data_IF_001496136608
#
_entry.id   IF_001496136608
#
_cell.length_a   1.000
_cell.length_b   1.000
_cell.length_c   1.000
_cell.angle_alpha   90.00
_cell.angle_beta   90.00
_cell.angle_gamma   90.00
#
_symmetry.space_group_name_H-M   'P 1'
#
loop_
_entity.id
_entity.type
_entity.pdbx_description
1 polymer ?
#
# COMPACT_ATOMS: atom_id res chain seq x y z
N UNK A 1 6.37 -49.94 4.67
CA UNK A 1 5.06 -49.00 5.30
C UNK A 1 5.81 -47.80 6.45
N UNK A 2 6.83 -48.15 7.32
CA UNK A 2 7.72 -47.30 7.82
C UNK A 2 8.55 -46.61 7.65
N UNK A 3 9.30 -46.81 6.12
CA UNK A 3 9.96 -46.06 5.52
C UNK A 3 9.84 -45.23 4.88
N UNK A 4 8.89 -44.98 4.38
CA UNK A 4 7.91 -44.51 3.30
C UNK A 4 7.14 -43.30 4.02
N UNK A 5 6.87 -43.76 4.87
CA UNK A 5 6.08 -42.42 6.06
C UNK A 5 7.27 -41.56 6.22
N UNK A 6 8.04 -41.88 6.64
CA UNK A 6 9.51 -41.26 7.34
C UNK A 6 9.79 -40.53 5.82
N UNK A 7 9.39 -40.54 4.51
CA UNK A 7 9.99 -39.91 3.46
C UNK A 7 8.99 -38.95 3.33
N UNK A 8 7.87 -39.24 3.53
CA UNK A 8 6.93 -38.65 2.86
C UNK A 8 7.05 -37.34 4.61
N UNK A 9 6.63 -37.47 5.35
CA UNK A 9 7.32 -36.61 6.93
C UNK A 9 8.50 -35.73 6.23
N UNK A 10 9.77 -36.53 5.83
CA UNK A 10 10.84 -35.33 5.68
C UNK A 10 10.64 -34.77 3.91
N UNK A 11 10.00 -34.87 3.56
CA UNK A 11 9.35 -33.61 2.10
C UNK A 11 8.39 -32.74 3.05
N UNK A 12 7.29 -33.16 3.41
CA UNK A 12 6.67 -31.96 3.81
C UNK A 12 7.52 -30.87 4.97
N UNK A 13 8.63 -31.60 5.74
CA UNK A 13 9.43 -30.60 6.35
C UNK A 13 10.32 -29.58 5.62
N UNK A 14 10.36 -29.68 4.04
CA UNK A 14 11.30 -29.24 3.48
C UNK A 14 10.59 -27.99 2.59
N UNK A 15 9.26 -27.84 2.41
CA UNK A 15 8.06 -27.02 1.45
C UNK A 15 8.16 -25.68 2.93
N UNK A 16 8.52 -24.53 2.83
CA UNK A 16 8.32 -23.43 3.65
C UNK A 16 6.80 -23.50 3.62
N UNK A 17 6.12 -23.96 5.03
CA UNK A 17 5.04 -23.49 4.92
C UNK A 17 4.80 -22.31 5.73
N UNK A 18 4.91 -21.38 4.57
CA UNK A 18 4.35 -19.89 4.53
C UNK A 18 2.80 -19.87 5.09
N UNK A 19 2.03 -20.43 5.96
CA UNK A 19 1.00 -20.67 5.64
C UNK A 19 -0.07 -19.84 6.83
N UNK A 20 0.27 -19.09 6.91
CA UNK A 20 -0.06 -17.70 7.45
C UNK A 20 -1.07 -16.62 6.81
N UNK A 21 -1.87 -15.95 7.25
CA UNK A 21 -2.74 -15.04 6.33
C UNK A 21 -1.55 -14.03 6.36
N UNK A 22 -1.49 -13.54 4.94
CA UNK A 22 -0.34 -12.77 4.91
C UNK A 22 -0.63 -11.22 5.47
N UNK A 23 0.77 -10.71 6.38
CA UNK A 23 1.05 -9.60 7.35
C UNK A 23 2.02 -9.05 6.21
N UNK A 24 2.77 -7.73 6.27
CA UNK A 24 3.77 -6.87 5.66
C UNK A 24 4.82 -7.46 6.59
N UNK A 25 6.06 -7.35 5.80
CA UNK A 25 7.35 -8.04 6.76
C UNK A 25 7.79 -6.65 7.17
N UNK A 26 7.23 -5.84 6.59
CA UNK A 26 7.96 -4.43 6.92
C UNK A 26 7.24 -3.38 7.46
N UNK A 27 7.31 -2.89 8.64
CA UNK A 27 6.86 -2.02 9.43
C UNK A 27 7.50 -0.75 9.70
N UNK A 28 7.39 0.54 8.90
CA UNK A 28 8.37 1.22 8.60
C UNK A 28 7.73 3.01 9.48
N UNK A 29 8.47 3.44 9.74
CA UNK A 29 8.77 4.93 10.03
C UNK A 29 9.52 5.55 8.66
N UNK A 30 9.10 6.65 8.15
CA UNK A 30 9.59 7.33 6.97
C UNK A 30 10.39 8.87 7.49
N UNK A 31 11.18 8.93 7.48
CA UNK A 31 11.59 10.22 7.89
C UNK A 31 12.64 10.69 6.69
N UNK A 32 11.98 12.04 6.09
CA UNK A 32 12.55 12.64 4.38
C UNK A 32 12.39 13.84 4.04
N UNK A 33 13.10 14.87 3.51
CA UNK A 33 13.41 15.79 3.20
C UNK A 33 12.56 16.48 1.96
N UNK A 34 12.11 15.57 1.11
CA UNK A 34 10.92 15.74 0.33
C UNK A 34 11.76 16.04 -1.16
N UNK A 35 12.97 15.82 -1.64
CA UNK A 35 14.42 15.74 -2.21
C UNK A 35 12.54 14.35 -3.36
N UNK A 36 13.83 14.59 -4.18
CA UNK A 36 12.92 14.20 -5.97
C UNK A 36 12.43 12.74 -5.37
N UNK A 37 13.71 12.23 -5.10
CA UNK A 37 14.66 10.67 -4.61
C UNK A 37 13.89 10.09 -3.73
N UNK A 38 13.64 11.01 -2.79
CA UNK A 38 12.60 10.28 -1.59
C UNK A 38 11.19 10.33 -2.14
N UNK A 39 10.49 10.98 -2.93
CA UNK A 39 9.18 10.92 -3.15
C UNK A 39 9.34 9.71 -3.92
N UNK A 40 10.40 9.61 -5.07
CA UNK A 40 10.08 8.15 -5.66
C UNK A 40 10.35 6.95 -4.97
N UNK A 41 11.20 7.22 -3.90
CA UNK A 41 11.58 5.62 -2.96
C UNK A 41 10.02 5.99 -2.30
N UNK A 42 9.15 6.39 -1.63
CA UNK A 42 8.16 6.89 -1.12
C UNK A 42 7.26 6.05 -1.78
N UNK A 43 7.24 6.93 -3.16
CA UNK A 43 6.35 5.60 -4.35
C UNK A 43 6.64 4.17 -4.49
N UNK A 44 7.49 3.78 -4.34
CA UNK A 44 8.10 2.66 -4.29
C UNK A 44 7.66 1.27 -2.86
N UNK A 45 7.49 2.67 -0.95
CA UNK A 45 7.33 2.11 -0.41
C UNK A 45 5.89 1.90 -0.65
N UNK A 46 5.41 2.91 -1.06
CA UNK A 46 3.58 2.14 -1.36
C UNK A 46 3.16 1.61 -1.90
N UNK A 47 3.79 0.95 -2.85
CA UNK A 47 3.63 0.29 -4.09
C UNK A 47 3.52 -0.97 -3.18
N UNK A 48 4.40 -1.27 -2.46
CA UNK A 48 4.77 -2.73 -2.03
C UNK A 48 3.63 -2.73 -0.58
N UNK A 49 2.64 -3.87 -1.04
CA UNK A 49 2.21 -4.49 -0.15
C UNK A 49 2.70 -5.13 1.27
N UNK A 50 4.05 -5.80 1.07
CA UNK A 50 5.00 -6.07 1.70
C UNK A 50 5.69 -4.70 2.89
N UNK A 51 5.13 -3.43 2.71
CA UNK A 51 5.72 -2.79 3.58
C UNK A 51 4.26 -1.98 4.19
N UNK A 52 4.27 -1.68 5.39
CA UNK A 52 3.38 -0.62 6.31
C UNK A 52 4.00 0.34 6.56
N UNK A 53 3.95 1.88 6.04
CA UNK A 53 3.78 2.46 6.41
C UNK A 53 3.20 3.65 7.15
N UNK A 54 3.70 3.15 8.71
CA UNK A 54 2.93 3.67 9.76
C UNK A 54 2.72 5.81 9.78
N UNK A 55 3.73 6.45 9.33
CA UNK A 55 4.13 7.35 9.61
C UNK A 55 4.86 7.72 8.29
N UNK A 56 5.15 9.19 7.61
CA UNK A 56 6.19 10.10 7.50
C UNK A 56 6.45 11.61 8.32
N UNK A 57 7.42 11.64 8.36
CA UNK A 57 7.73 13.15 9.01
C UNK A 57 8.96 13.54 8.58
N UNK A 58 8.41 15.17 8.33
CA UNK A 58 9.43 15.81 7.43
C UNK A 58 10.59 16.56 8.16
N UNK A 59 11.53 16.19 7.59
CA UNK A 59 12.96 16.52 8.26
C UNK A 59 13.89 17.69 7.14
N UNK A 60 14.87 18.38 8.15
CA UNK A 60 15.69 19.86 7.47
C UNK A 60 16.63 18.77 6.20
N UNK A 61 16.80 18.95 5.28
CA UNK A 61 17.79 18.20 4.25
C UNK A 61 17.57 19.43 2.75
N UNK A 62 17.44 18.73 1.56
CA UNK A 62 17.29 19.40 0.24
C UNK A 62 16.29 20.33 0.47
N UNK A 63 15.18 19.90 1.45
CA UNK A 63 14.59 21.13 1.26
C UNK A 63 14.61 21.42 2.81
N UNK A 64 13.82 22.57 3.43
CA UNK A 64 13.16 22.82 4.88
C UNK A 64 11.91 22.34 4.93
N UNK A 65 12.20 21.57 6.29
CA UNK A 65 11.03 20.78 7.11
C UNK A 65 9.50 21.27 6.17
N UNK A 66 8.88 22.64 6.66
CA UNK A 66 7.80 23.19 5.84
C UNK A 66 7.72 22.47 4.73
N UNK A 67 8.34 22.91 3.61
CA UNK A 67 8.33 22.21 2.29
C UNK A 67 8.25 21.08 2.27
N UNK A 68 9.00 20.31 2.95
CA UNK A 68 9.53 18.58 2.76
C UNK A 68 7.90 18.75 2.72
N UNK A 69 7.26 18.87 4.27
CA UNK A 69 6.09 18.23 4.62
C UNK A 69 4.98 18.79 3.91
N UNK A 70 5.18 19.98 3.16
CA UNK A 70 3.93 19.87 2.02
C UNK A 70 4.23 19.02 0.65
N UNK A 71 5.53 18.86 0.38
CA UNK A 71 5.59 17.42 -0.69
C UNK A 71 5.14 16.46 -0.46
N UNK A 72 5.39 16.05 0.86
CA UNK A 72 5.00 14.69 1.35
C UNK A 72 3.91 14.45 1.69
N UNK A 73 2.55 15.78 2.09
CA UNK A 73 1.21 15.83 2.31
C UNK A 73 1.16 15.38 1.14
N UNK A 74 1.33 16.10 -0.08
CA UNK A 74 0.70 16.26 -1.43
C UNK A 74 0.76 15.01 -2.23
N UNK A 75 2.09 14.21 -2.04
CA UNK A 75 2.58 13.36 -2.48
C UNK A 75 1.73 12.09 -1.76
N UNK A 76 1.17 12.03 -0.85
CA UNK A 76 0.13 10.83 0.19
C UNK A 76 -1.22 11.49 -0.29
N UNK A 77 -1.50 12.55 -0.44
CA UNK A 77 -2.90 12.91 -1.12
C UNK A 77 -3.18 12.94 -2.06
N UNK A 78 -2.17 12.54 -3.34
CA UNK A 78 -2.62 12.78 -4.71
C UNK A 78 -2.50 11.54 -4.99
N UNK A 79 -2.14 10.45 -4.02
CA UNK A 79 -1.95 9.14 -4.12
C UNK A 79 -3.52 8.14 -3.11
N UNK A 80 -4.18 9.29 -2.92
CA UNK A 80 -5.09 8.85 -2.38
C UNK A 80 -5.20 7.93 -0.83
N UNK A 81 -3.91 8.84 -0.28
CA UNK A 81 -3.20 8.00 1.19
C UNK A 81 -4.10 9.36 2.25
N UNK A 82 -5.19 9.99 1.99
CA UNK A 82 -5.08 11.17 3.00
C UNK A 82 -5.56 10.47 4.65
N UNK A 83 -5.50 9.19 4.88
CA UNK A 83 -5.64 8.84 6.10
C UNK A 83 -3.98 8.16 6.55
N UNK A 84 -3.47 8.31 5.90
CA UNK A 84 -1.43 8.45 6.39
C UNK A 84 -1.13 9.59 7.27
N UNK A 85 -1.07 9.00 8.69
CA UNK A 85 0.23 10.17 9.07
C UNK A 85 1.15 10.41 8.96
N UNK A 86 1.23 12.37 8.64
CA UNK A 86 2.46 12.65 7.99
C UNK A 86 2.55 13.93 9.00
N UNK A 87 3.84 14.33 9.49
CA UNK A 87 4.00 15.50 10.93
C UNK A 87 5.22 16.40 10.09
N UNK A 88 4.75 17.48 10.20
CA UNK A 88 5.40 18.88 9.81
C UNK A 88 6.45 18.95 11.21
N UNK A 89 7.28 20.43 10.83
CA UNK A 89 8.04 20.50 12.23
C UNK A 89 7.60 20.85 12.99
N UNK A 90 8.32 19.98 14.54
CA UNK A 90 7.58 20.22 15.59
C UNK A 90 7.02 19.22 16.13
N UNK A 91 6.31 18.58 15.20
CA UNK A 91 5.13 17.52 15.10
C UNK A 91 5.91 16.26 15.17
N UNK A 92 6.94 15.90 14.61
CA UNK A 92 7.72 14.60 14.25
C UNK A 92 7.67 13.53 15.19
N UNK A 93 8.55 13.72 16.43
CA UNK A 93 8.76 13.26 17.92
C UNK A 93 7.64 12.67 18.46
N UNK A 94 6.41 13.45 18.87
CA UNK A 94 4.96 12.97 18.99
C UNK A 94 4.64 11.86 18.17
N UNK A 95 4.61 12.06 17.11
CA UNK A 95 4.02 11.44 16.16
C UNK A 95 4.66 10.10 15.66
N UNK A 96 6.20 10.09 15.93
CA UNK A 96 6.83 8.90 16.10
C UNK A 96 6.41 8.42 17.32
N UNK A 97 6.49 8.65 18.65
CA UNK A 97 6.21 7.75 19.70
C UNK A 97 4.55 7.24 19.60
N UNK A 98 3.90 8.36 19.05
CA UNK A 98 2.59 7.92 19.13
C UNK A 98 2.21 6.53 18.26
N UNK A 99 2.81 6.67 17.08
CA UNK A 99 2.91 5.07 16.32
C UNK A 99 3.55 4.19 16.58
N UNK A 100 4.52 4.35 16.96
CA UNK A 100 5.89 3.67 18.13
C UNK A 100 4.92 2.60 19.36
N UNK A 101 3.82 3.52 20.01
CA UNK A 101 3.93 3.23 21.43
C UNK A 101 2.25 1.86 21.13
N UNK A 102 1.57 2.31 19.84
CA UNK A 102 0.71 1.65 19.19
C UNK A 102 0.85 0.34 18.49
N UNK A 103 2.31 0.25 18.32
CA UNK A 103 3.01 -1.34 17.49
C UNK A 103 3.09 -2.17 18.22
N UNK A 104 3.10 -2.99 18.02
CA UNK A 104 2.92 -4.49 18.48
C UNK A 104 4.34 -5.37 17.67
N UNK A 105 4.31 -4.89 16.59
CA UNK A 105 5.69 -5.73 15.68
C UNK A 105 6.60 -4.29 16.04
N UNK A 106 7.94 -4.79 15.92
CA UNK A 106 8.92 -4.50 15.50
C UNK A 106 8.79 -3.68 14.26
N UNK A 107 9.49 -2.41 14.34
CA UNK A 107 9.36 -0.93 13.24
C UNK A 107 11.13 -0.77 13.18
N UNK A 108 11.06 -0.89 11.52
CA UNK A 108 12.53 -0.02 10.78
C UNK A 108 12.10 1.18 10.82
N UNK A 109 13.00 2.08 10.93
CA UNK A 109 12.54 3.63 10.79
C UNK A 109 14.31 3.92 9.72
N UNK A 110 13.37 4.16 8.56
CA UNK A 110 13.80 5.01 7.13
C UNK A 110 14.39 6.41 7.26
N UNK A 111 15.57 6.98 7.41
CA UNK A 111 15.99 8.25 7.46
C UNK A 111 16.33 8.28 5.80
N UNK A 112 15.81 9.39 4.93
CA UNK A 112 15.93 10.00 3.92
C UNK A 112 16.63 11.02 3.41
N UNK A 113 16.90 11.74 4.75
CA UNK A 113 17.44 12.94 5.14
C UNK A 113 18.29 13.17 5.67
N UNK A 114 18.59 13.86 6.79
CA UNK A 114 19.69 14.09 7.89
C UNK A 114 19.20 12.65 8.84
N UNK A 115 20.09 12.72 10.03
CA UNK A 115 19.60 11.85 11.26
C UNK A 115 19.08 12.92 12.27
N UNK A 116 18.94 14.17 12.40
CA UNK A 116 18.47 14.78 13.22
C UNK A 116 17.12 14.50 14.14
N UNK A 117 16.09 13.85 13.29
CA UNK A 117 14.65 13.39 14.08
C UNK A 117 14.85 11.91 14.86
N UNK A 118 15.83 11.40 13.92
CA UNK A 118 16.17 10.03 14.72
C UNK A 118 16.88 10.10 15.79
N UNK A 119 17.89 11.05 16.03
CA UNK A 119 18.61 11.49 17.27
C UNK A 119 17.93 11.84 18.10
N UNK A 120 16.83 12.64 18.23
CA UNK A 120 16.06 13.44 18.52
C UNK A 120 15.03 12.41 19.10
N UNK A 121 14.46 11.40 18.59
CA UNK A 121 13.51 10.38 18.65
C UNK A 121 14.26 9.70 19.69
N UNK A 122 15.42 8.61 19.77
CA UNK A 122 16.39 8.34 20.53
C UNK A 122 15.99 9.23 22.27
N UNK A 123 16.29 10.69 22.51
CA UNK A 123 16.18 10.76 23.72
C UNK A 123 14.39 10.98 24.36
N UNK A 124 13.94 11.67 23.21
CA UNK A 124 12.62 11.93 23.40
C UNK A 124 10.82 11.04 23.34
N UNK A 125 11.56 9.91 22.57
CA UNK A 125 10.52 8.93 22.19
C UNK A 125 11.41 7.95 22.90
N UNK A 126 10.18 7.69 24.19
CA UNK A 126 10.94 6.35 25.25
C UNK A 126 10.18 5.19 23.93
N UNK A 127 9.68 5.23 23.62
CA UNK A 127 9.23 3.76 22.68
C UNK A 127 10.09 3.54 21.42
N UNK A 128 10.95 4.61 20.91
CA UNK A 128 11.74 4.54 20.24
C UNK A 128 12.88 3.74 19.79
N UNK A 129 13.77 3.30 21.00
CA UNK A 129 14.77 2.33 21.33
C UNK A 129 14.33 0.81 21.50
N UNK A 130 12.91 0.93 22.49
CA UNK A 130 12.90 -0.52 22.37
C UNK A 130 11.92 -1.02 21.35
N UNK A 131 11.65 0.27 20.36
CA UNK A 131 10.26 -0.81 19.07
C UNK A 131 11.05 -0.50 17.92
N UNK A 132 12.47 -0.17 17.58
CA UNK A 132 13.15 0.46 16.92
C UNK A 132 14.01 -0.41 16.89
N UNK A 133 14.29 -1.47 15.37
CA UNK A 133 15.30 -2.64 15.50
C UNK A 133 16.36 -2.43 15.09
N UNK A 134 16.14 -1.29 13.67
CA UNK A 134 17.23 -1.43 12.89
C UNK A 134 16.59 0.20 12.03
N UNK A 135 17.66 0.70 11.67
CA UNK A 135 17.75 2.27 11.10
C UNK A 135 18.30 1.82 9.64
N UNK A 136 17.70 2.13 8.71
CA UNK A 136 18.11 2.09 7.10
C UNK A 136 17.93 3.82 7.18
N UNK A 137 19.60 4.37 6.26
CA UNK A 137 19.86 5.60 6.28
C UNK A 137 20.72 5.66 4.97
N UNK A 138 19.87 6.45 3.89
CA UNK A 138 20.49 7.22 2.89
C UNK A 138 21.61 7.98 2.72
N UNK A 139 22.87 7.45 2.60
CA UNK A 139 24.23 8.04 2.53
C UNK A 139 25.39 7.59 1.50
N UNK A 140 25.97 8.81 1.19
CA UNK A 140 26.86 8.15 0.23
C UNK A 140 28.10 7.04 0.69
N UNK A 141 28.42 6.69 1.74
CA UNK A 141 28.82 5.95 2.44
C UNK A 141 28.77 5.80 4.00
N UNK A 142 29.62 4.67 4.58
CA UNK A 142 29.85 5.23 5.74
C UNK A 142 31.02 5.36 6.66
N UNK A 143 31.31 6.51 7.19
CA UNK A 143 30.30 7.34 7.86
C UNK A 143 29.81 8.18 6.70
N UNK A 144 30.48 7.96 5.39
CA UNK A 144 30.12 8.84 4.15
C UNK A 144 30.03 10.65 4.61
N UNK A 145 31.12 10.88 5.48
CA UNK A 145 31.12 12.68 5.59
C UNK A 145 30.70 13.20 4.80
N UNK A 146 31.18 13.19 3.74
CA UNK A 146 30.99 14.28 2.38
C UNK A 146 29.75 14.25 1.90
N UNK A 147 28.63 13.13 2.00
CA UNK A 147 27.54 13.13 1.69
C UNK A 147 27.13 14.47 2.40
N UNK A 148 25.71 14.57 1.64
CA UNK A 148 24.56 15.52 2.08
C UNK A 148 24.31 15.46 3.68
N UNK A 149 23.12 14.16 3.11
CA UNK A 149 22.40 13.92 4.41
C UNK A 149 23.01 14.16 5.67
N UNK A 150 24.67 13.36 5.46
CA UNK A 150 25.92 13.77 7.09
C UNK A 150 26.23 15.15 7.19
N UNK A 151 25.96 15.86 5.99
CA UNK A 151 26.60 17.36 6.07
C UNK A 151 25.40 18.33 6.86
N UNK A 152 24.28 17.52 6.28
CA UNK A 152 23.12 19.03 7.09
C UNK A 152 23.05 18.84 8.86
N UNK A 153 23.47 17.63 9.46
CA UNK A 153 23.76 17.57 10.62
C UNK A 153 24.50 16.35 11.54
N UNK A 154 25.80 16.47 10.73
CA UNK A 154 27.38 15.87 11.42
C UNK A 154 26.87 15.66 13.24
N UNK A 155 26.08 16.13 14.12
CA UNK A 155 25.81 15.64 15.18
C UNK A 155 25.20 15.01 15.57
N UNK A 156 24.25 14.87 15.56
CA UNK A 156 22.85 13.94 14.67
C UNK A 156 23.75 12.30 14.62
N UNK A 157 23.98 12.30 13.34
CA UNK A 157 24.81 11.74 12.63
C UNK A 157 25.57 10.88 13.64
N UNK A 158 26.54 10.97 14.09
CA UNK A 158 27.80 10.71 14.76
C UNK A 158 26.96 10.03 15.97
N UNK A 159 25.77 10.93 16.71
CA UNK A 159 25.52 9.92 18.15
C UNK A 159 24.08 9.33 17.32
N UNK A 160 23.67 8.89 16.64
CA UNK A 160 23.34 7.97 15.84
C UNK A 160 24.10 6.79 15.39
N UNK A 161 24.78 6.41 14.87
CA UNK A 161 25.69 5.96 14.50
C UNK A 161 26.55 5.27 15.97
N UNK A 162 26.88 6.08 16.64
CA UNK A 162 26.92 5.82 17.98
C UNK A 162 25.87 4.65 18.88
N UNK A 163 25.08 4.77 18.50
CA UNK A 163 24.19 4.26 19.50
C UNK A 163 23.61 3.03 19.26
N UNK A 164 22.63 2.68 19.96
CA UNK A 164 22.65 1.01 20.42
C UNK A 164 22.27 -0.29 19.28
N UNK A 165 21.23 1.17 18.12
CA UNK A 165 20.14 0.71 17.19
C UNK A 165 21.32 0.25 15.99
N UNK A 166 21.60 -0.93 14.76
CA UNK A 166 21.95 -1.24 14.14
C UNK A 166 21.49 0.11 12.81
N UNK A 167 22.66 0.43 12.76
CA UNK A 167 21.83 1.12 11.12
C UNK A 167 22.60 0.65 9.96
N UNK A 168 21.80 0.52 8.98
CA UNK A 168 22.13 0.04 7.09
C UNK A 168 22.35 1.34 6.44
N UNK A 169 23.58 1.63 6.05
CA UNK A 169 23.56 2.52 5.36
C UNK A 169 23.44 2.25 3.67
N UNK A 170 22.54 2.61 2.68
CA UNK A 170 22.68 2.57 1.48
C UNK A 170 22.72 3.68 0.58
N UNK A 171 22.50 4.24 -0.70
CA UNK A 171 22.39 5.07 -1.69
C UNK A 171 23.09 5.73 -2.55
N UNK A 172 24.67 4.88 -2.44
CA UNK A 172 25.29 5.15 -3.70
C UNK A 172 25.16 4.14 -4.76
N UNK A 173 25.84 4.59 -5.79
CA UNK A 173 25.92 3.75 -7.08
C UNK A 173 24.88 3.47 -8.17
N UNK A 174 23.49 4.38 -7.66
CA UNK A 174 22.48 4.26 -9.10
C UNK A 174 22.51 5.27 -9.78
N UNK A 175 23.74 5.62 -10.24
CA UNK A 175 23.88 6.78 -11.56
C UNK A 175 23.31 6.49 -13.02
N UNK A 176 22.06 7.09 -13.33
CA UNK A 176 22.07 6.37 -14.55
C UNK A 176 20.97 5.09 -14.31
N UNK A 177 20.06 4.64 -13.54
CA UNK A 177 19.32 3.92 -12.82
C UNK A 177 18.69 3.94 -13.69
N UNK A 178 17.56 5.14 -13.57
CA UNK A 178 16.08 5.36 -14.82
C UNK A 178 16.91 5.77 -16.06
N UNK A 179 17.37 4.54 -17.03
CA UNK A 179 17.24 4.38 -18.06
C UNK A 179 16.13 4.59 -19.17
N UNK A 180 15.87 5.06 -20.31
CA UNK A 180 14.60 4.86 -21.40
C UNK A 180 14.15 3.69 -21.69
N UNK A 181 14.66 2.58 -20.99
CA UNK A 181 13.97 0.98 -21.35
C UNK A 181 13.32 0.74 -19.91
N UNK A 182 14.03 0.79 -18.67
CA UNK A 182 12.89 1.07 -17.11
C UNK A 182 12.13 2.41 -17.16
N UNK A 183 12.14 3.11 -18.45
CA UNK A 183 11.03 4.51 -17.62
C UNK A 183 9.84 4.20 -18.99
N UNK A 184 10.51 3.88 -20.06
CA UNK A 184 8.71 3.35 -21.10
C UNK A 184 7.81 2.20 -20.15
N UNK A 185 9.26 0.84 -19.36
CA UNK A 185 8.51 -0.29 -19.11
C UNK A 185 7.85 0.62 -17.79
N UNK A 186 8.02 1.01 -16.85
CA UNK A 186 7.48 2.44 -16.00
C UNK A 186 6.05 2.96 -16.29
N UNK A 187 6.36 3.31 -17.65
CA UNK A 187 5.21 3.77 -18.58
C UNK A 187 3.89 2.87 -18.92
N UNK A 188 4.29 1.85 -19.00
CA UNK A 188 3.69 0.97 -18.98
C UNK A 188 2.47 0.15 -18.17
N UNK A 189 3.28 0.41 -16.85
CA UNK A 189 2.51 -0.12 -15.23
C UNK A 189 1.70 0.86 -15.50
N UNK A 190 0.17 -0.27 -15.34
CA UNK A 190 -0.95 0.52 -14.78
C UNK A 190 -1.31 1.30 -13.05
N UNK A 191 -0.32 1.34 -12.60
CA UNK A 191 -0.30 1.82 -11.35
C UNK A 191 -0.17 3.54 -10.97
N UNK A 192 -1.02 3.69 -9.64
CA UNK A 192 -0.41 5.16 -9.62
C UNK A 192 0.56 5.73 -9.39
N UNK A 193 1.35 4.56 -8.35
CA UNK A 193 2.54 4.77 -8.33
C UNK A 193 3.82 4.60 -8.96
N UNK A 194 3.99 4.24 -10.17
CA UNK A 194 4.74 4.17 -11.19
C UNK A 194 4.13 5.31 -12.04
N UNK A 195 2.89 5.76 -12.32
CA UNK A 195 3.02 6.57 -13.41
C UNK A 195 3.28 8.07 -12.28
N UNK A 196 3.57 8.39 -10.88
CA UNK A 196 3.90 8.91 -10.10
C UNK A 196 5.29 9.12 -10.08
N UNK A 197 5.86 8.35 -10.45
CA UNK A 197 7.07 8.25 -10.21
C UNK A 197 7.58 8.56 -11.76
N UNK A 198 6.98 8.57 -12.66
CA UNK A 198 7.29 8.87 -14.15
C UNK A 198 7.04 10.32 -14.06
N UNK A 199 6.29 10.52 -13.82
CA UNK A 199 5.63 12.14 -13.31
C UNK A 199 6.95 12.66 -12.63
N UNK A 200 7.43 12.40 -11.42
CA UNK A 200 8.30 12.77 -10.74
C UNK A 200 9.64 12.98 -11.64
N UNK A 201 9.90 12.24 -12.56
CA UNK A 201 11.21 12.37 -13.63
C UNK A 201 11.13 12.77 -14.56
N UNK A 202 9.70 13.08 -14.72
CA UNK A 202 9.11 13.94 -16.11
C UNK A 202 9.28 15.53 -15.48
N UNK A 203 9.17 15.83 -14.44
CA UNK A 203 9.51 17.53 -14.10
C UNK A 203 10.57 18.22 -13.83
N UNK A 204 11.77 17.08 -14.29
CA UNK A 204 13.35 17.68 -14.42
C UNK A 204 13.81 17.06 -15.27
N UNK A 205 13.82 16.53 -16.41
CA UNK A 205 13.98 15.80 -17.61
C UNK A 205 15.74 16.19 -17.69
N UNK A 206 15.62 17.73 -17.24
CA UNK A 206 17.08 18.00 -17.98
C UNK A 206 18.12 18.10 -16.92
N UNK A 207 17.92 17.78 -15.91
CA UNK A 207 18.35 17.46 -14.52
C UNK A 207 19.17 16.17 -14.37
N UNK A 208 20.37 15.68 -14.88
CA UNK A 208 20.63 14.07 -14.66
C UNK A 208 20.81 13.40 -13.14
N UNK A 209 20.73 14.11 -12.17
CA UNK A 209 20.51 13.56 -11.07
C UNK A 209 19.10 12.79 -10.70
N UNK A 210 17.50 13.16 -11.64
CA UNK A 210 16.44 12.76 -11.47
C UNK A 210 16.60 11.33 -12.19
N UNK A 211 17.34 10.72 -12.44
CA UNK A 211 17.51 9.61 -13.47
C UNK A 211 18.03 8.76 -12.31
N UNK A 212 19.38 8.99 -11.44
CA UNK A 212 20.02 8.58 -10.36
C UNK A 212 18.72 7.45 -9.16
N UNK A 213 19.23 6.55 -9.29
CA UNK A 213 18.45 6.35 -7.85
C UNK A 213 19.07 5.92 -6.36
N UNK A 214 18.77 7.16 -5.65
CA UNK A 214 19.60 7.35 -4.20
C UNK A 214 18.90 7.19 -3.54
N UNK A 215 17.90 7.47 -2.41
CA UNK A 215 16.68 6.64 -1.87
C UNK A 215 16.14 5.44 -2.06
N UNK A 216 16.01 5.04 -3.31
CA UNK A 216 15.07 4.12 -4.06
C UNK A 216 15.61 3.41 -3.36
N UNK A 217 17.23 3.11 -3.52
CA UNK A 217 18.21 1.60 -2.67
C UNK A 217 17.25 1.39 -1.57
N UNK A 218 16.89 2.14 -0.70
CA UNK A 218 16.12 1.46 0.58
C UNK A 218 15.24 0.65 0.21
N UNK A 219 14.27 0.88 -0.43
CA UNK A 219 13.17 -0.31 -0.82
C UNK A 219 13.53 -1.02 -1.57
N UNK A 220 14.72 -1.00 -2.40
CA UNK A 220 15.55 -1.97 -3.25
C UNK A 220 16.06 -2.87 -2.33
N UNK A 221 16.84 -2.56 -1.29
CA UNK A 221 17.64 -3.18 -0.04
C UNK A 221 16.44 -4.02 0.69
N UNK A 222 15.52 -3.10 0.76
CA UNK A 222 14.34 -3.46 1.94
C UNK A 222 13.88 -5.46 1.30
N UNK A 223 13.50 -5.19 0.20
CA UNK A 223 12.75 -6.81 -0.46
C UNK A 223 14.44 -7.59 -1.22
N UNK A 224 15.13 -6.84 -1.51
CA UNK A 224 16.17 -7.56 -2.48
C UNK A 224 17.44 -7.49 -1.66
N UNK A 225 17.86 -7.67 -0.65
CA UNK A 225 18.96 -7.92 0.19
C UNK A 225 20.15 -8.39 -0.80
N UNK A 226 20.27 -9.59 -1.23
CA UNK A 226 20.55 -10.27 -2.09
C UNK A 226 21.77 -10.07 -3.51
N UNK A 227 20.27 -8.43 -4.28
CA UNK A 227 21.33 -7.58 -4.61
C UNK A 227 22.09 -6.37 -4.28
N UNK A 228 22.81 -6.45 -3.13
CA UNK A 228 23.83 -5.92 -2.69
C UNK A 228 24.97 -6.09 -1.92
N UNK A 229 25.69 -5.63 -2.11
CA UNK A 229 27.20 -6.57 -1.46
C UNK A 229 27.76 -5.13 -0.36
N UNK A 230 28.65 -5.64 0.28
CA UNK A 230 29.24 -5.12 1.19
C UNK A 230 28.80 -5.54 3.00
N UNK A 231 29.21 -5.39 3.60
CA UNK A 231 28.37 -5.87 4.81
C UNK A 231 29.33 -5.52 6.20
N UNK A 232 29.40 -6.00 7.42
CA UNK A 232 29.47 -5.62 8.76
C UNK A 232 31.32 -6.46 8.53
N UNK A 233 32.24 -5.79 8.20
CA UNK A 233 33.28 -5.96 9.30
C UNK A 233 33.69 -6.02 10.63
N UNK A 234 33.49 -7.23 10.94
CA UNK A 234 33.40 -8.20 12.47
C UNK A 234 32.34 -7.54 12.92
N UNK A 235 32.50 -7.36 14.62
CA UNK A 235 31.72 -7.13 15.21
C UNK A 235 30.72 -5.13 15.16
N UNK A 236 30.95 -4.38 13.84
CA UNK A 236 30.23 -3.59 14.23
C UNK A 236 28.86 -3.66 14.29
N UNK A 237 28.10 -2.95 14.90
CA UNK A 237 26.51 -2.79 14.39
C UNK A 237 26.12 -2.33 13.32
N UNK A 238 27.06 -1.48 12.48
CA UNK A 238 26.03 -0.08 11.21
C UNK A 238 27.14 -0.91 10.22
N UNK A 239 26.67 -0.85 8.64
CA UNK A 239 26.94 -1.66 7.42
C UNK A 239 26.55 -0.41 6.47
N UNK A 240 27.40 -0.65 5.67
CA UNK A 240 27.19 -0.01 4.17
C UNK A 240 26.68 -0.87 3.37
N UNK A 241 25.95 -1.18 2.39
CA UNK A 241 25.87 -1.85 1.38
C UNK A 241 25.38 -1.03 -0.33
N UNK A 242 26.31 -1.30 -1.16
CA UNK A 242 26.26 -0.58 -2.36
C UNK A 242 25.25 -1.49 -2.95
N UNK A 243 24.78 -1.23 -4.10
CA UNK A 243 24.25 -1.78 -5.25
C UNK A 243 25.38 -2.87 -5.82
N UNK A 244 24.99 -3.91 -6.07
CA UNK A 244 26.03 -4.86 -6.81
C UNK A 244 25.70 -5.26 -8.36
N UNK A 245 24.21 -5.27 -8.54
CA UNK A 245 23.90 -5.67 -10.02
C UNK A 245 22.69 -4.96 -10.47
N UNK A 246 22.92 -3.37 -11.04
CA UNK A 246 22.23 -2.30 -11.36
C UNK A 246 20.98 -2.98 -12.12
N UNK A 247 21.16 -3.89 -13.75
CA UNK A 247 20.16 -4.38 -14.28
C UNK A 247 18.91 -5.29 -13.52
N UNK A 248 19.42 -5.77 -12.28
CA UNK A 248 18.35 -6.86 -11.49
C UNK A 248 17.96 -5.90 -10.87
N UNK A 249 18.25 -5.05 -9.62
CA UNK A 249 17.66 -4.32 -9.50
C UNK A 249 16.33 -2.88 -10.03
N UNK A 250 16.86 -2.87 -11.60
CA UNK A 250 15.55 -2.31 -12.29
C UNK A 250 14.37 -3.42 -11.86
N UNK A 251 14.89 -4.29 -12.65
CA UNK A 251 13.74 -5.31 -12.44
C UNK A 251 12.81 -5.60 -11.09
N UNK A 252 13.85 -5.83 -10.12
CA UNK A 252 13.07 -5.22 -8.69
C UNK A 252 12.56 -3.78 -8.48
N UNK A 253 12.84 -3.20 -9.04
CA UNK A 253 11.98 -1.81 -9.00
C UNK A 253 10.42 -2.07 -9.87
N UNK A 254 10.40 -2.83 -10.78
CA UNK A 254 9.10 -3.02 -11.31
C UNK A 254 8.39 -3.98 -10.94
N UNK A 255 9.01 -5.10 -10.31
CA UNK A 255 8.33 -5.68 -9.29
C UNK A 255 7.61 -5.12 -7.98
N UNK A 256 8.29 -4.46 -7.25
CA UNK A 256 7.63 -3.41 -6.65
C UNK A 256 6.74 -2.58 -7.15
N UNK A 257 7.02 -1.78 -7.84
CA UNK A 257 6.23 -0.52 -8.59
C UNK A 257 4.74 -1.27 -9.34
N UNK A 258 4.68 -2.85 -9.53
CA UNK A 258 3.41 -3.30 -9.77
C UNK A 258 2.93 -4.73 -8.57
N UNK A 259 3.56 -3.89 -7.05
CA UNK A 259 3.08 -4.36 -5.90
C UNK A 259 3.26 -6.21 -6.07
N UNK A 260 4.14 -6.45 -6.81
CA UNK A 260 4.57 -8.14 -6.83
C UNK A 260 5.93 -8.29 -5.78
N UNK A 261 5.65 -8.16 -4.54
CA UNK A 261 6.68 -8.15 -3.33
C UNK A 261 5.85 -9.33 -2.74
N UNK A 262 4.85 -9.85 -2.44
CA UNK A 262 4.12 -10.95 -1.57
C UNK A 262 3.38 -11.79 -2.86
N UNK A 263 3.21 -13.46 -2.17
CA UNK A 263 2.07 -13.72 -2.76
C UNK A 263 0.93 -13.33 -2.51
N UNK A 264 -0.25 -12.94 -2.98
CA UNK A 264 -1.87 -12.61 -2.86
C UNK A 264 -2.93 -13.39 -2.39
N UNK A 265 -2.27 -14.67 -2.84
CA UNK A 265 -3.64 -15.80 -3.05
C UNK A 265 -3.26 -16.94 -2.33
N UNK A 266 -4.11 -17.60 -1.38
CA UNK A 266 -3.58 -18.70 -0.54
C UNK A 266 -4.01 -19.94 -1.59
N UNK A 267 -5.00 -20.06 -2.35
CA UNK A 267 -5.22 -21.46 -2.91
C UNK A 267 -5.16 -21.21 -4.62
N UNK A 268 -5.01 -20.41 -5.20
CA UNK A 268 -4.66 -19.98 -6.31
C UNK A 268 -3.49 -19.86 -6.90
N UNK A 269 -3.02 -19.95 -7.44
CA UNK A 269 -1.44 -18.94 -7.55
C UNK A 269 -1.64 -17.74 -8.48
N UNK A 270 -2.12 -17.11 -9.19
CA UNK A 270 -2.46 -15.69 -9.84
C UNK A 270 -4.12 -16.23 -10.29
N UNK A 271 -4.72 -14.81 -10.16
CA UNK A 271 -5.68 -14.11 -11.90
C UNK A 271 -5.87 -14.62 -12.63
N UNK A 272 -6.05 -15.42 -13.79
CA UNK A 272 -5.92 -15.43 -14.65
C UNK A 272 -5.96 -13.70 -15.68
N UNK A 273 -4.80 -13.54 -16.43
CA UNK A 273 -4.52 -12.54 -17.49
C UNK A 273 -5.53 -13.00 -18.55
N UNK A 274 -5.44 -14.29 -18.97
CA UNK A 274 -6.19 -14.30 -20.27
C UNK A 274 -7.91 -14.19 -20.35
N UNK A 275 -8.41 -13.22 -21.49
CA UNK A 275 -10.51 -13.17 -20.99
C UNK A 275 -10.67 -14.29 -21.12
N UNK A 276 -10.18 -14.96 -22.09
CA UNK A 276 -11.07 -16.16 -22.57
C UNK A 276 -11.42 -16.96 -21.31
N UNK A 277 -10.72 -16.97 -20.00
CA UNK A 277 -10.96 -17.49 -18.97
C UNK A 277 -12.83 -17.13 -18.41
N UNK A 278 -12.80 -15.94 -18.51
CA UNK A 278 -14.26 -15.25 -17.86
C UNK A 278 -15.21 -15.24 -19.23
N UNK A 279 -16.63 -14.97 -18.61
CA UNK A 279 -17.54 -15.26 -19.11
C UNK A 279 -17.71 -14.29 -20.18
N UNK A 280 -18.16 -14.54 -21.68
CA UNK A 280 -17.81 -14.14 -22.86
C UNK A 280 -18.73 -12.45 -22.61
N UNK A 281 -19.62 -11.87 -22.17
CA UNK A 281 -19.82 -11.06 -21.73
C UNK A 281 -19.06 -9.86 -20.82
N UNK A 282 -18.19 -10.00 -20.41
CA UNK A 282 -17.53 -9.52 -19.24
C UNK A 282 -16.04 -9.24 -19.73
N UNK A 283 -15.49 -10.68 -20.94
CA UNK A 283 -14.33 -10.54 -21.73
C UNK A 283 -13.45 -9.38 -22.15
N UNK A 284 -15.06 -8.50 -22.85
CA UNK A 284 -14.43 -6.83 -23.27
C UNK A 284 -13.85 -5.71 -21.85
N UNK A 285 -13.90 -6.44 -20.70
CA UNK A 285 -13.92 -5.07 -20.05
C UNK A 285 -13.19 -5.64 -19.01
N UNK A 286 -12.22 -6.80 -19.32
CA UNK A 286 -11.51 -7.21 -18.21
C UNK A 286 -10.03 -6.81 -18.05
N UNK A 287 -9.69 -6.08 -19.85
CA UNK A 287 -8.07 -5.73 -19.58
C UNK A 287 -8.81 -3.87 -19.35
N UNK A 288 -9.69 -3.24 -19.56
CA UNK A 288 -10.06 -2.20 -19.07
C UNK A 288 -10.31 -2.10 -17.61
N UNK A 289 -10.94 -2.46 -16.60
CA UNK A 289 -11.24 -2.46 -15.42
C UNK A 289 -9.96 -2.92 -14.26
N UNK A 290 -9.41 -3.45 -15.26
CA UNK A 290 -7.65 -3.63 -14.64
C UNK A 290 -6.66 -2.26 -14.61
N UNK A 291 -6.57 -2.31 -15.75
CA UNK A 291 -5.80 -1.49 -16.22
C UNK A 291 -6.38 0.29 -15.53
N UNK A 292 -7.23 0.41 -15.60
CA UNK A 292 -7.87 1.17 -14.90
C UNK A 292 -8.11 1.51 -12.73
N UNK A 293 -9.09 0.14 -12.32
CA UNK A 293 -9.20 0.15 -11.24
C UNK A 293 -8.03 -0.56 -10.20
N UNK A 294 -6.76 -1.19 -11.29
CA UNK A 294 -5.91 -2.32 -10.17
C UNK A 294 -6.35 -3.46 -10.37
N UNK A 295 -5.75 -4.38 -9.58
CA UNK A 295 -5.60 -5.92 -10.04
C UNK A 295 -5.96 -5.93 -8.51
N UNK A 296 -6.13 -5.29 -7.86
CA UNK A 296 -6.69 -5.28 -6.60
C UNK A 296 -8.19 -5.31 -6.41
N UNK A 297 -8.99 -4.52 -7.18
CA UNK A 297 -10.26 -4.20 -7.26
C UNK A 297 -10.58 -5.17 -8.14
N UNK A 298 -10.19 -5.85 -9.17
CA UNK A 298 -10.38 -7.07 -10.61
C UNK A 298 -10.33 -8.67 -9.12
N UNK A 299 -9.29 -8.37 -8.50
CA UNK A 299 -9.20 -9.42 -8.10
C UNK A 299 -10.36 -10.08 -7.23
N UNK A 300 -10.83 -8.35 -5.86
CA UNK A 300 -12.02 -8.88 -4.99
C UNK A 300 -13.48 -8.64 -5.93
N UNK A 301 -13.93 -7.93 -7.17
CA UNK A 301 -14.75 -8.11 -7.85
C UNK A 301 -15.12 -9.49 -8.10
N UNK A 302 -14.14 -10.16 -8.80
CA UNK A 302 -14.31 -11.68 -8.95
C UNK A 302 -15.18 -12.38 -7.88
N UNK A 303 -13.70 -12.29 -6.50
CA UNK A 303 -13.85 -13.31 -5.75
C UNK A 303 -15.64 -12.78 -5.08
N UNK A 304 -15.67 -11.75 -4.94
CA UNK A 304 -17.34 -10.87 -4.19
C UNK A 304 -18.35 -11.76 -5.31
N UNK A 305 -18.09 -11.40 -6.11
CA UNK A 305 -19.33 -12.38 -6.89
C UNK A 305 -19.52 -13.68 -7.32
N UNK A 306 -18.04 -14.52 -7.51
CA UNK A 306 -18.68 -15.78 -6.95
C UNK A 306 -18.78 -16.39 -5.32
N UNK A 307 -18.33 -15.65 -4.31
CA UNK A 307 -18.94 -15.63 -3.10
C UNK A 307 -20.73 -15.66 -2.89
N UNK A 308 -21.25 -14.57 -3.89
CA UNK A 308 -21.90 -13.79 -3.62
C UNK A 308 -23.48 -14.57 -4.76
N UNK A 309 -22.56 -15.60 -5.28
CA UNK A 309 -23.27 -16.31 -6.57
C UNK A 309 -24.19 -15.80 -7.54
N UNK A 310 -23.84 -14.59 -8.04
CA UNK A 310 -24.11 -13.55 -9.56
C UNK A 310 -23.21 -12.28 -9.25
N UNK A 311 -23.48 -12.10 -10.23
CA UNK A 311 -22.71 -10.69 -10.48
C UNK A 311 -23.69 -9.14 -9.96
N UNK A 312 -23.59 -8.94 -8.56
CA UNK A 312 -24.46 -7.43 -8.58
C UNK A 312 -23.93 -6.28 -8.29
N UNK A 313 -24.81 -5.38 -8.21
CA UNK A 313 -24.47 -3.96 -8.61
C UNK A 313 -23.99 -3.55 -7.16
N UNK A 314 -24.51 -3.70 -6.07
CA UNK A 314 -24.18 -3.05 -4.73
C UNK A 314 -23.24 -4.07 -4.05
N UNK A 315 -22.84 -5.27 -4.19
CA UNK A 315 -21.59 -6.12 -4.12
C UNK A 315 -20.01 -5.09 -5.30
N UNK A 316 -20.08 -5.06 -6.48
CA UNK A 316 -19.04 -4.39 -6.85
C UNK A 316 -18.98 -2.74 -5.98
N UNK A 317 -20.31 -2.12 -5.83
CA UNK A 317 -20.00 -1.12 -5.11
C UNK A 317 -19.07 -1.10 -3.59
N UNK A 318 -19.56 -2.60 -2.91
CA UNK A 318 -18.88 -2.56 -1.62
C UNK A 318 -17.55 -3.07 -1.75
N UNK A 319 -17.07 -3.70 -2.77
CA UNK A 319 -15.38 -3.69 -3.26
C UNK A 319 -15.05 -2.54 -3.21
N UNK A 320 -15.37 -1.68 -4.48
CA UNK A 320 -14.52 -0.45 -5.02
C UNK A 320 -14.42 0.49 -3.17
N UNK A 321 -15.53 0.47 -2.66
CA UNK A 321 -15.53 1.46 -0.86
C UNK A 321 -14.46 0.53 -0.02
N UNK A 322 -14.45 -0.80 -0.42
CA UNK A 322 -13.71 -1.45 0.76
C UNK A 322 -12.03 -1.15 0.43
N UNK A 323 -11.75 -1.24 -1.19
CA UNK A 323 -10.45 -0.60 -1.86
C UNK A 323 -10.49 0.48 -1.44
N UNK A 324 -11.10 1.37 -1.42
CA UNK A 324 -10.75 2.82 -1.23
C UNK A 324 -10.99 3.58 -0.16
N UNK A 325 -11.50 2.44 0.82
CA UNK A 325 -10.55 2.61 2.37
C UNK A 325 -9.71 2.04 3.09
N UNK A 326 -8.78 1.03 1.80
CA UNK A 326 -7.36 0.51 2.35
C UNK A 326 -6.60 1.58 1.70
N UNK A 327 -6.98 2.33 0.48
CA UNK A 327 -6.18 3.24 -0.52
C UNK A 327 -6.21 4.53 1.03
N UNK A 328 -7.10 5.02 1.18
CA UNK A 328 -7.71 6.20 2.31
C UNK A 328 -6.01 5.75 3.15
N UNK A 329 -6.51 4.87 4.18
CA UNK A 329 -5.28 4.85 5.03
C UNK A 329 -4.27 3.95 5.34
N UNK A 330 -3.83 3.53 3.44
CA UNK A 330 -2.68 3.40 3.27
C UNK A 330 -2.32 1.94 3.81
N UNK A 331 -3.56 0.96 3.82
CA UNK A 331 -3.38 0.33 4.75
C UNK A 331 -3.63 -1.34 4.15
N UNK A 332 -2.99 -2.67 4.51
CA UNK A 332 -3.59 -4.21 3.51
C UNK A 332 -5.15 -4.52 4.15
N UNK A 333 -5.23 -5.83 3.47
CA UNK A 333 -6.42 -6.73 3.90
C UNK A 333 -6.55 -7.05 5.63
N UNK A 334 -7.17 -7.14 6.36
CA UNK A 334 -7.90 -7.53 7.35
C UNK A 334 -6.97 -6.23 9.15
N UNK A 335 -6.69 -5.23 7.81
CA UNK A 335 -6.03 -3.91 9.35
C UNK A 335 -6.72 -3.23 9.51
N UNK A 336 -8.22 -3.27 9.12
CA UNK A 336 -9.76 -2.55 9.79
C UNK A 336 -10.88 -2.79 10.38
N UNK A 337 -10.85 -2.18 11.37
CA UNK A 337 -12.53 -2.74 11.42
C UNK A 337 -13.65 -1.95 11.42
N UNK A 338 -14.61 -2.28 10.64
CA UNK A 338 -15.95 -2.39 9.62
C UNK A 338 -17.31 -2.22 10.26
N UNK A 339 -17.71 -1.18 10.01
CA UNK A 339 -19.34 -1.24 10.76
C UNK A 339 -20.29 -0.33 9.84
N UNK A 340 -20.78 -1.87 8.68
CA UNK A 340 -21.72 -1.38 7.30
C UNK A 340 -23.23 -1.23 7.82
N UNK A 341 -23.68 0.15 7.13
CA UNK A 341 -24.87 0.57 7.20
C UNK A 341 -25.97 0.16 6.39
N UNK A 342 -25.45 -0.97 5.49
CA UNK A 342 -26.19 -1.52 4.50
C UNK A 342 -27.87 -2.25 4.75
N UNK A 343 -27.92 -2.93 6.05
CA UNK A 343 -28.45 -3.60 6.74
C UNK A 343 -28.43 -4.94 6.21
N UNK A 344 -29.66 -5.71 6.32
CA UNK A 344 -29.14 -6.89 5.72
C UNK A 344 -30.32 -7.80 4.89
N UNK A 345 -30.88 -6.54 4.43
CA UNK A 345 -32.41 -6.40 3.12
C UNK A 345 -31.38 -6.48 1.89
N UNK A 346 -31.85 -7.29 0.69
CA UNK A 346 -31.53 -6.81 -0.74
C UNK A 346 -32.24 -6.45 -1.41
N UNK A 347 -31.72 -5.12 -2.31
CA UNK A 347 -30.06 -5.47 -3.00
C UNK A 347 -29.14 -4.48 -2.35
N UNK A 348 -29.45 -4.03 -1.20
CA UNK A 348 -28.30 -2.92 -0.44
C UNK A 348 -27.37 -3.62 0.15
N UNK A 349 -28.20 -4.69 0.77
CA UNK A 349 -27.00 -5.86 2.12
C UNK A 349 -25.71 -6.09 1.34
N UNK A 350 -26.32 -6.54 -0.20
CA UNK A 350 -25.65 -7.55 -1.09
C UNK A 350 -23.69 -6.30 -1.00
N UNK A 351 -23.73 -4.91 -1.02
CA UNK A 351 -22.55 -4.43 -0.22
C UNK A 351 -21.51 -4.86 0.58
N UNK A 352 -22.42 -5.43 1.54
CA UNK A 352 -21.50 -5.71 2.71
C UNK A 352 -20.54 -7.67 2.20
N UNK A 353 -21.36 -7.98 1.19
CA UNK A 353 -20.04 -8.97 0.91
C UNK A 353 -18.83 -8.41 0.35
N UNK A 354 -19.27 -7.24 -0.54
CA UNK A 354 -17.76 -6.63 -1.49
C UNK A 354 -17.29 -6.09 -0.39
N UNK A 355 -17.66 -5.65 0.66
CA UNK A 355 -16.65 -4.61 1.87
C UNK A 355 -16.06 -6.02 2.40
N UNK A 356 -16.51 -6.54 2.96
CA UNK A 356 -15.72 -8.21 3.61
C UNK A 356 -14.50 -8.36 2.48
N UNK A 357 -14.51 -8.95 1.22
CA UNK A 357 -14.07 -9.59 0.39
C UNK A 357 -13.12 -8.11 -0.07
N UNK A 358 -13.13 -7.04 -0.32
CA UNK A 358 -11.68 -6.16 -0.50
C UNK A 358 -10.93 -5.42 0.67
N UNK A 359 -11.51 -5.46 1.85
CA UNK A 359 -10.98 -5.34 3.14
C UNK A 359 -10.27 -6.47 4.20
N UNK A 360 -10.79 -8.03 3.61
CA UNK A 360 -10.44 -8.78 4.32
C UNK A 360 -11.44 -8.49 5.66
N UNK A 361 -11.89 -7.17 6.22
CA UNK A 361 -12.71 -7.72 7.53
C UNK A 361 -14.03 -8.59 7.62
N UNK A 362 -13.83 -9.33 8.32
CA UNK A 362 -14.92 -10.73 8.45
C UNK A 362 -15.51 -10.31 10.08
N UNK A 363 -16.93 -11.36 9.71
CA UNK A 363 -17.55 -11.52 11.42
C UNK A 363 -16.50 -12.72 11.98
N UNK A 364 -16.30 -13.78 11.34
CA UNK A 364 -14.58 -14.71 11.86
C UNK A 364 -13.87 -13.63 12.05
N UNK A 365 -13.12 -12.67 12.11
CA UNK A 365 -11.72 -12.46 12.38
C UNK A 365 -12.76 -11.00 13.58
N UNK A 366 -13.72 -11.15 13.47
CA UNK A 366 -14.35 -9.85 14.56
C UNK A 366 -14.09 -8.37 14.35
N UNK A 367 -13.87 -8.42 13.02
CA UNK A 367 -13.44 -7.27 12.33
C UNK A 367 -14.75 -6.48 11.18
N UNK A 368 -15.87 -6.99 10.77
CA UNK A 368 -16.84 -6.92 10.63
C UNK A 368 -18.23 -7.24 11.17
N UNK A 369 -18.86 -5.95 11.56
CA UNK A 369 -20.41 -5.53 11.93
C UNK A 369 -21.54 -4.90 11.19
N UNK A 370 -22.50 -5.49 10.78
CA UNK A 370 -23.69 -5.18 10.47
C UNK A 370 -24.12 -4.13 11.43
N UNK A 371 -24.51 -2.65 10.60
CA UNK A 371 -25.59 -1.95 11.87
C UNK A 371 -26.75 -2.22 11.85
N UNK A 372 -28.22 -2.68 12.83
CA UNK A 372 -29.05 -2.77 12.79
C UNK A 372 -29.73 -1.03 12.70
N UNK A 373 -29.20 -0.14 13.07
CA UNK A 373 -29.88 0.72 13.04
C UNK A 373 -30.20 1.53 11.82
N UNK A 374 -31.70 2.53 11.77
CA UNK A 374 -31.93 2.96 10.86
C UNK A 374 -31.94 4.26 10.65
N UNK A 375 -31.76 4.87 9.53
CA UNK A 375 -32.09 4.20 8.02
C UNK A 375 -30.79 3.76 7.33
N UNK A 376 -31.33 2.65 6.60
CA UNK A 376 -29.84 2.11 6.12
C UNK A 376 -29.90 2.68 4.86
N UNK A 377 -28.29 2.85 4.43
CA UNK A 377 -27.98 3.61 3.25
C UNK A 377 -26.69 2.53 2.84
N UNK A 378 -26.04 3.40 1.45
CA UNK A 378 -24.85 2.80 1.12
C UNK A 378 -23.77 3.26 1.83
N UNK A 379 -23.22 3.06 2.35
CA UNK A 379 -22.07 3.43 3.57
C UNK A 379 -21.84 2.48 4.50
N UNK A 380 -20.40 2.44 5.06
CA UNK A 380 -19.67 2.17 6.13
C UNK A 380 -18.81 2.78 6.60
N UNK A 381 -18.51 2.68 8.29
CA UNK A 381 -17.54 3.39 8.93
C UNK A 381 -16.27 2.34 9.00
N UNK A 382 -14.68 2.45 8.29
CA UNK A 382 -13.94 1.86 8.57
C UNK A 382 -13.17 2.67 9.85
N UNK A 383 -12.72 1.91 10.69
CA UNK A 383 -11.46 2.09 11.70
C UNK A 383 -10.06 1.79 11.27
N UNK A 384 -9.09 2.21 11.30
CA UNK A 384 -7.95 1.75 11.37
C UNK A 384 -7.01 2.76 12.71
N UNK A 385 -6.69 1.75 13.20
CA UNK A 385 -5.90 2.52 15.18
C UNK A 385 -6.88 3.47 15.85
N UNK A 386 -6.51 4.58 15.58
CA UNK A 386 -7.69 5.69 16.63
C UNK A 386 -8.60 6.47 15.53
N UNK A 387 -8.55 6.30 14.29
CA UNK A 387 -8.71 7.06 13.18
C UNK A 387 -10.64 6.50 12.27
N UNK A 388 -11.23 7.26 12.57
CA UNK A 388 -12.52 6.35 12.23
C UNK A 388 -13.13 7.43 11.21
N UNK A 389 -13.34 7.07 9.47
CA UNK A 389 -13.86 7.43 8.93
C UNK A 389 -15.03 6.64 7.87
N UNK A 390 -16.00 7.61 7.78
CA UNK A 390 -17.34 6.92 6.92
C UNK A 390 -17.08 7.10 5.63
N UNK A 391 -17.42 6.12 4.74
CA UNK A 391 -17.15 6.40 3.11
C UNK A 391 -19.01 5.88 3.08
N UNK A 392 -19.47 6.87 1.98
CA UNK A 392 -21.04 6.99 1.53
C UNK A 392 -21.06 6.95 0.23
N UNK A 393 -21.62 6.07 -0.54
CA UNK A 393 -22.04 6.62 -1.81
C UNK A 393 -22.75 7.70 -2.21
N UNK A 394 -22.43 8.56 -3.15
CA UNK A 394 -23.26 9.50 -3.20
C UNK A 394 -24.64 9.59 -3.67
N UNK A 395 -25.35 10.70 -3.02
CA UNK A 395 -26.79 10.08 -2.90
C UNK A 395 -27.39 10.16 -4.52
N UNK A 396 -26.88 11.30 -5.29
CA UNK A 396 -27.54 10.90 -6.92
C UNK A 396 -27.32 9.26 -7.32
N UNK A 397 -26.11 8.85 -7.12
CA UNK A 397 -25.57 7.10 -7.55
C UNK A 397 -26.60 6.58 -7.26
N UNK A 398 -26.74 6.54 -5.40
CA UNK A 398 -27.54 5.25 -5.03
C UNK A 398 -29.15 5.55 -5.37
N UNK A 399 -29.52 6.46 -5.39
CA UNK A 399 -31.07 6.63 -5.70
C UNK A 399 -31.10 5.78 -7.21
N UNK A 400 -30.24 6.30 -8.21
CA UNK A 400 -30.15 5.86 -9.64
C UNK A 400 -30.32 4.37 -9.45
N UNK A 401 -29.15 3.91 -9.44
CA UNK A 401 -29.16 2.44 -9.03
C UNK A 401 -30.27 1.53 -8.35
N UNK A 402 -31.01 2.24 -7.03
CA UNK A 402 -31.96 2.05 -6.61
C UNK A 402 -33.48 2.25 -7.25
N UNK A 403 -33.23 3.30 -7.94
CA UNK A 403 -34.11 3.49 -9.38
C UNK A 403 -34.44 1.96 -10.29
N UNK A 404 -33.44 1.92 -10.91
CA UNK A 404 -33.00 1.28 -12.04
C UNK A 404 -33.44 -0.26 -11.52
N UNK A 405 -32.84 -0.81 -10.71
CA UNK A 405 -33.22 -1.97 -9.76
C UNK A 405 -34.71 -2.23 -9.59
N UNK A 406 -35.30 -1.38 -9.06
CA UNK A 406 -36.65 -1.46 -8.92
C UNK A 406 -37.74 -1.10 -9.97
N UNK A 407 -37.24 -0.41 -10.93
CA UNK A 407 -37.70 -0.75 -12.64
C UNK A 407 -37.97 -1.76 -12.66
N UNK A 408 -36.88 -2.50 -12.77
CA UNK A 408 -36.60 -3.90 -13.77
C UNK A 408 -37.10 -5.01 -13.06
N UNK A 409 -37.56 -4.85 -11.37
CA UNK A 409 -37.82 -5.85 -11.03
C UNK A 409 -39.53 -5.27 -11.04
N UNK A 410 -39.76 -4.10 -11.09
CA UNK A 410 -41.24 -4.36 -11.19
C UNK A 410 -41.75 -5.04 -12.92
N UNK A 411 -41.19 -4.60 -13.92
CA UNK A 411 -41.28 -5.06 -14.82
C UNK A 411 -41.50 -6.43 -14.91
N UNK A 412 -40.33 -7.18 -15.06
CA UNK A 412 -40.05 -8.64 -15.08
C UNK A 412 -40.31 -9.53 -13.63
N UNK A 413 -40.02 -9.00 -12.32
CA UNK A 413 -40.02 -9.95 -11.20
C UNK A 413 -38.55 -10.74 -10.96
N UNK A 414 -38.10 -11.35 -9.96
CA UNK A 414 -37.12 -11.69 -9.09
C UNK A 414 -37.34 -13.31 -10.32
N UNK A 415 -38.38 -13.78 -10.34
CA UNK A 415 -38.29 -15.41 -10.80
C UNK A 415 -38.05 -15.21 -12.57
N UNK A 416 -37.21 -13.81 -13.03
CA UNK A 416 -37.53 -13.80 -14.68
C UNK A 416 -35.85 -13.54 -14.92
N UNK A 417 -35.31 -14.85 -15.65
CA UNK A 417 -34.25 -14.66 -16.24
C UNK A 417 -33.93 -13.37 -16.42
N UNK A 418 -34.66 -12.45 -17.24
CA UNK A 418 -34.22 -11.54 -18.10
C UNK A 418 -34.08 -10.26 -17.31
N UNK A 419 -34.34 -10.64 -15.71
CA UNK A 419 -34.31 -9.76 -14.24
C UNK A 419 -32.78 -9.52 -14.38
N UNK A 420 -32.76 -11.26 -14.29
CA UNK A 420 -30.98 -11.36 -13.88
C UNK A 420 -30.18 -10.67 -15.03
N UNK A 421 -30.14 -10.93 -15.99
CA UNK A 421 -29.76 -10.45 -17.44
C UNK A 421 -29.27 -9.21 -17.16
N UNK A 422 -30.85 -8.35 -16.90
CA UNK A 422 -30.23 -6.81 -17.03
C UNK A 422 -29.62 -6.43 -15.85
N UNK A 423 -29.64 -7.32 -14.41
CA UNK A 423 -28.84 -7.16 -13.41
C UNK A 423 -27.26 -7.08 -13.48
N UNK A 424 -27.00 -8.37 -14.30
CA UNK A 424 -25.48 -8.75 -14.35
C UNK A 424 -25.42 -7.18 -15.80
N UNK A 425 -25.67 -7.09 -16.66
CA UNK A 425 -25.34 -6.21 -17.48
C UNK A 425 -24.89 -4.73 -17.26
N UNK A 426 -25.97 -4.19 -15.87
CA UNK A 426 -25.71 -2.91 -14.96
C UNK A 426 -24.53 -3.30 -13.86
N UNK A 427 -24.80 -4.28 -13.49
CA UNK A 427 -23.29 -4.81 -12.43
C UNK A 427 -22.20 -4.23 -13.73
N UNK A 428 -21.76 -4.91 -14.68
CA UNK A 428 -20.76 -4.47 -15.64
C UNK A 428 -20.53 -3.28 -16.46
N UNK A 429 -21.78 -2.73 -16.59
CA UNK A 429 -21.72 -1.05 -16.47
C UNK A 429 -20.87 -0.54 -15.43
N UNK A 430 -21.55 -0.31 -14.15
CA UNK A 430 -20.74 0.38 -13.13
C UNK A 430 -19.99 0.03 -12.97
N UNK A 431 -19.40 -1.18 -13.32
CA UNK A 431 -17.82 -2.10 -12.67
C UNK A 431 -16.64 -1.08 -13.71
N UNK A 432 -17.39 -0.53 -14.63
CA UNK A 432 -16.73 -0.07 -15.98
C UNK A 432 -16.38 1.28 -15.82
N UNK A 433 -17.99 2.30 -15.10
CA UNK A 433 -18.06 3.41 -15.36
C UNK A 433 -18.15 4.52 -14.34
N UNK A 434 -17.76 3.52 -12.94
CA UNK A 434 -17.76 4.13 -11.66
C UNK A 434 -15.98 4.25 -10.86
N UNK A 435 -15.51 5.13 -11.16
CA UNK A 435 -14.17 5.46 -10.51
C UNK A 435 -14.36 5.58 -8.94
N UNK A 436 -13.81 4.49 -8.18
CA UNK A 436 -14.10 4.42 -6.65
C UNK A 436 -13.56 5.86 -5.93
N UNK A 437 -12.16 6.60 -6.90
CA UNK A 437 -12.07 8.30 -6.39
C UNK A 437 -12.73 9.16 -6.23
N UNK A 438 -14.21 9.26 -7.15
CA UNK A 438 -15.01 9.83 -7.26
C UNK A 438 -16.66 9.82 -6.83
N UNK A 439 -17.06 8.58 -6.73
CA UNK A 439 -18.32 7.93 -6.50
C UNK A 439 -18.40 8.06 -4.59
N UNK A 440 -17.60 8.09 -3.90
CA UNK A 440 -17.72 7.94 -2.22
C UNK A 440 -16.95 9.56 -1.97
N UNK A 441 -18.24 9.67 -0.94
CA UNK A 441 -18.12 11.40 0.40
C UNK A 441 -17.74 10.01 1.19
N UNK A 442 -16.19 11.10 1.63
CA UNK A 442 -15.63 10.43 2.71
C UNK A 442 -15.61 11.20 3.78
N UNK A 443 -16.02 11.29 5.11
CA UNK A 443 -15.99 11.93 6.28
C UNK A 443 -15.38 11.61 7.60
N UNK A 444 -14.67 12.46 8.17
CA UNK A 444 -14.01 12.23 9.73
C UNK A 444 -14.86 11.88 10.37
N UNK A 445 -15.08 11.20 10.98
CA UNK A 445 -15.94 10.70 12.57
C UNK A 445 -15.40 10.78 13.87
N UNK A 446 -13.61 11.21 14.32
CA UNK A 446 -13.31 11.42 14.97
C UNK A 446 -11.74 11.54 15.22
#
# INVERSE_FOLDING_TARGET
MRRTILTFLLVLIIIPLEAHPWKPRHYVIIDSDGGIDDLKAICMLMASPDVRILAITASDGFHKAPVAYEKLRSLADGLYHQGLPVAGPGEAIALIEKMLSMETIPVKFIAMGSLANAAKAMEKAPSFTTKVKQIFWTNSGLPGKEGLNYMNDPVAAEKVLSGSIPVTVTGGGGKGFYDEYLLNTIGDLHTPYAAKVKSLINSMSDHDFVYTAFDEMVPLLLHFPDFFTGGRDGEEPNSYLAPADIPQLREAALRILRGQTVERMQVIKNMPADTSFYMPDIQPFVTDIRNMYGEDEWTSGVIANELHRHLGVFAIIGVKMGIRAREYFCTGVDEMTVVAHAGSTPPLSCMNDGIQVSTGATPGHGLFTISTEMPFFAGADFTHKERTVRITLKKELADRISGELKEINFIYGLDSDIYWELVRQYSIKYWVQFNRHEIFDIELLN
#
